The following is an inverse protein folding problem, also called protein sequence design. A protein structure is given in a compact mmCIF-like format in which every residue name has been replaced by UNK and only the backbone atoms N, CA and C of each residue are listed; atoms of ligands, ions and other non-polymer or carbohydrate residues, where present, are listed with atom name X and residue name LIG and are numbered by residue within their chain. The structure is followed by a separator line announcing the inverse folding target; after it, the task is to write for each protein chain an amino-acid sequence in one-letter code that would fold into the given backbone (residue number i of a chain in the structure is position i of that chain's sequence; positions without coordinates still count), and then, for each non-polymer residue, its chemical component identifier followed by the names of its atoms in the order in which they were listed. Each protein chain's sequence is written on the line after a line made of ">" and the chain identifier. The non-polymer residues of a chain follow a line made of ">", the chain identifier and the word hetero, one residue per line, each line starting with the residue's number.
data_IF_196846584984
#
_entry.id   IF_196846584984
#
_cell.length_a   1.000
_cell.length_b   1.000
_cell.length_c   1.000
_cell.angle_alpha   90.00
_cell.angle_beta   90.00
_cell.angle_gamma   90.00
#
_symmetry.space_group_name_H-M   'P 1'
#
loop_
_entity.id
_entity.type
_entity.pdbx_description
1 polymer ?
#
# COMPACT_ATOMS: atom_id res chain seq x y z
N UNK A 1 2.39 3.69 41.03
CA UNK A 1 2.18 3.37 39.89
C UNK A 1 2.19 4.63 39.10
N UNK A 2 2.23 5.24 37.85
CA UNK A 2 1.68 6.27 37.17
C UNK A 2 0.63 5.93 36.37
N UNK A 3 -0.31 6.69 36.90
CA UNK A 3 -1.53 6.46 35.95
C UNK A 3 -1.31 6.92 34.58
N UNK A 4 -1.32 5.38 33.64
CA UNK A 4 -1.75 5.28 32.16
C UNK A 4 -2.75 6.53 31.61
N UNK A 5 -2.02 7.79 31.00
CA UNK A 5 -2.99 8.88 30.55
C UNK A 5 -3.10 8.13 29.66
N UNK A 6 -4.60 8.11 28.79
CA UNK A 6 -4.93 7.70 27.24
C UNK A 6 -5.79 8.51 26.61
N UNK A 7 -5.19 9.19 25.63
CA UNK A 7 -5.78 10.34 25.33
C UNK A 7 -7.23 9.99 24.32
N UNK A 8 -8.37 10.83 24.47
CA UNK A 8 -9.38 10.27 23.90
C UNK A 8 -9.72 11.25 22.47
N UNK A 9 -8.84 12.04 22.45
CA UNK A 9 -8.38 13.14 21.05
C UNK A 9 -8.57 12.28 19.75
N UNK A 10 -9.36 12.56 18.91
CA UNK A 10 -9.16 12.01 17.39
C UNK A 10 -8.30 12.88 16.29
N UNK A 11 -6.89 12.83 17.08
CA UNK A 11 -6.03 13.33 15.94
C UNK A 11 -4.96 12.39 15.55
N UNK A 12 -4.29 13.29 15.12
CA UNK A 12 -2.80 12.35 14.28
C UNK A 12 -1.76 12.84 15.28
N UNK A 13 -1.13 11.80 15.48
CA UNK A 13 0.00 12.08 16.31
C UNK A 13 1.23 12.51 15.53
N UNK A 14 1.98 13.22 15.89
CA UNK A 14 3.12 14.31 14.70
C UNK A 14 4.02 13.19 15.48
N UNK A 15 5.12 12.43 14.39
CA UNK A 15 6.00 11.71 14.05
C UNK A 15 7.36 12.62 14.24
N UNK A 16 7.48 13.71 13.16
CA UNK A 16 8.43 14.12 12.89
C UNK A 16 8.69 16.16 13.73
N UNK A 17 9.67 16.43 13.87
CA UNK A 17 10.19 17.70 14.75
C UNK A 17 10.09 18.70 13.48
N UNK A 18 10.64 17.93 12.09
CA UNK A 18 10.59 18.95 10.75
C UNK A 18 9.22 19.24 10.56
N UNK A 19 8.56 20.33 10.54
CA UNK A 19 7.28 20.43 9.82
C UNK A 19 7.42 19.87 8.00
N UNK A 20 8.55 20.28 7.77
CA UNK A 20 8.34 19.55 6.43
C UNK A 20 8.53 18.03 6.32
N UNK A 21 9.22 17.04 6.90
CA UNK A 21 9.34 15.86 6.80
C UNK A 21 7.78 15.60 7.43
N UNK A 22 6.95 15.77 8.57
CA UNK A 22 5.92 15.59 8.87
C UNK A 22 4.39 15.78 7.70
N UNK A 23 4.52 16.30 6.88
CA UNK A 23 3.92 16.43 5.96
C UNK A 23 3.65 15.62 5.30
N UNK A 24 4.68 14.59 4.63
CA UNK A 24 4.80 13.24 4.07
C UNK A 24 4.45 12.43 4.88
N UNK A 25 4.45 12.21 5.89
CA UNK A 25 4.09 11.23 7.42
C UNK A 25 2.35 11.11 7.43
N UNK A 26 1.57 12.20 6.69
CA UNK A 26 0.42 12.54 6.54
C UNK A 26 -0.45 11.66 4.86
N UNK A 27 -1.15 10.78 5.31
CA UNK A 27 -2.07 10.23 3.50
C UNK A 27 -3.36 10.55 4.12
N UNK A 28 -4.12 10.69 2.68
CA UNK A 28 -5.64 10.96 2.98
C UNK A 28 -5.81 9.48 2.62
N UNK A 29 -6.58 8.79 2.98
CA UNK A 29 -7.07 7.13 2.42
C UNK A 29 -7.21 7.01 0.91
N UNK A 30 -7.82 7.83 0.12
CA UNK A 30 -8.47 7.81 -0.96
C UNK A 30 -6.91 7.93 -2.41
N UNK A 31 -5.60 8.33 -1.74
CA UNK A 31 -4.23 8.40 -2.21
C UNK A 31 -4.19 7.47 -3.21
N UNK A 32 -3.95 5.72 -2.46
CA UNK A 32 -3.76 4.98 -3.50
C UNK A 32 -4.26 5.01 -4.52
N UNK A 33 -5.69 4.71 -4.15
CA UNK A 33 -6.77 4.60 -5.25
C UNK A 33 -6.69 6.07 -6.67
N UNK A 34 -6.44 7.44 -6.51
CA UNK A 34 -6.45 8.13 -7.19
C UNK A 34 -4.94 7.92 -8.12
N UNK A 35 -4.09 7.56 -7.40
CA UNK A 35 -2.42 7.41 -7.97
C UNK A 35 -2.66 5.86 -8.82
N UNK A 36 -2.87 4.66 -8.14
CA UNK A 36 -2.77 3.72 -8.76
C UNK A 36 -3.72 2.71 -10.09
N UNK A 37 -5.52 3.68 -9.59
CA UNK A 37 -6.34 3.25 -10.39
C UNK A 37 -5.98 3.70 -12.04
N UNK A 38 -5.47 4.99 -12.16
CA UNK A 38 -4.68 5.48 -13.92
C UNK A 38 -4.16 4.34 -14.51
N UNK A 39 -2.84 4.13 -13.28
CA UNK A 39 -1.90 3.49 -14.01
C UNK A 39 -2.51 2.14 -14.04
N UNK A 40 -3.35 1.51 -13.02
CA UNK A 40 -3.95 0.05 -13.98
C UNK A 40 -4.70 0.35 -15.53
N UNK A 41 -5.53 1.14 -15.39
CA UNK A 41 -6.24 1.80 -16.51
C UNK A 41 -5.23 1.89 -17.16
N UNK A 42 -4.03 2.57 -18.02
CA UNK A 42 -3.59 2.43 -18.75
C UNK A 42 -2.29 1.28 -19.24
N UNK A 43 -2.01 0.46 -18.29
CA UNK A 43 -1.26 -0.43 -18.19
C UNK A 43 -2.55 -1.47 -19.16
N UNK A 44 -3.94 -1.93 -18.64
CA UNK A 44 -4.61 -2.52 -19.22
C UNK A 44 -5.10 -2.03 -20.72
N UNK A 45 -5.20 -0.85 -20.90
CA UNK A 45 -5.38 0.03 -22.32
C UNK A 45 -4.20 -0.61 -23.08
N UNK A 46 -3.21 -0.21 -22.83
CA UNK A 46 -1.58 -0.65 -23.39
C UNK A 46 -1.43 -2.03 -23.70
N UNK A 47 -1.61 -3.11 -22.63
CA UNK A 47 -2.12 -4.69 -23.37
C UNK A 47 -3.24 -4.50 -24.25
N UNK A 48 -4.12 -4.78 -24.15
CA UNK A 48 -5.33 -4.38 -25.40
C UNK A 48 -4.73 -4.17 -26.36
N UNK A 49 -5.15 -2.66 -26.12
CA UNK A 49 -5.18 -2.09 -27.68
C UNK A 49 -3.19 -1.86 -28.70
N UNK A 50 -2.50 -1.72 -27.47
CA UNK A 50 -1.35 -1.39 -28.39
C UNK A 50 -0.87 -2.49 -28.43
N UNK A 51 -0.44 -3.35 -27.62
CA UNK A 51 0.42 -4.72 -27.29
C UNK A 51 -1.00 -6.14 -28.03
N UNK A 52 -2.65 -5.54 -28.44
CA UNK A 52 -3.04 -6.42 -29.39
C UNK A 52 -3.05 -7.48 -28.91
N UNK A 53 -3.00 -8.07 -27.30
CA UNK A 53 -3.17 -9.13 -26.95
C UNK A 53 -4.93 -9.56 -26.68
N UNK A 54 -5.17 -10.72 -26.73
CA UNK A 54 -6.72 -10.97 -26.70
C UNK A 54 -7.33 -10.51 -25.46
N UNK A 55 -8.51 -10.17 -24.83
CA UNK A 55 -9.06 -9.38 -24.06
C UNK A 55 -9.15 -10.39 -23.06
N UNK A 56 -9.11 -11.78 -23.25
CA UNK A 56 -9.61 -13.11 -22.24
C UNK A 56 -8.21 -13.08 -21.65
N UNK A 57 -7.07 -13.06 -22.32
CA UNK A 57 -5.89 -13.13 -22.00
C UNK A 57 -4.92 -11.82 -21.09
N UNK A 58 -5.81 -10.63 -21.40
CA UNK A 58 -5.52 -9.48 -20.44
C UNK A 58 -6.39 -9.86 -19.29
N UNK A 59 -7.46 -9.91 -19.47
CA UNK A 59 -8.79 -10.37 -18.16
C UNK A 59 -7.75 -11.71 -17.23
N UNK A 60 -7.21 -12.57 -18.17
CA UNK A 60 -7.02 -13.62 -17.27
C UNK A 60 -5.73 -13.19 -16.33
N UNK A 61 -4.61 -12.61 -17.04
CA UNK A 61 -3.46 -11.77 -16.22
C UNK A 61 -3.52 -11.18 -15.28
N UNK A 62 -4.90 -10.27 -15.16
CA UNK A 62 -5.10 -9.14 -13.98
C UNK A 62 -5.67 -10.04 -13.28
N UNK A 63 -6.48 -10.95 -13.52
CA UNK A 63 -7.15 -12.15 -12.60
C UNK A 63 -5.82 -12.84 -11.99
N UNK A 64 -4.81 -13.25 -12.43
CA UNK A 64 -3.57 -14.02 -12.07
C UNK A 64 -2.71 -12.77 -11.19
N UNK A 65 -2.84 -11.80 -11.57
CA UNK A 65 -2.30 -10.57 -10.53
C UNK A 65 -2.66 -10.32 -9.23
N UNK A 66 -4.25 -10.45 -9.00
CA UNK A 66 -4.71 -10.12 -7.99
C UNK A 66 -4.24 -11.41 -7.14
N UNK A 67 -4.22 -12.75 -7.75
CA UNK A 67 -4.35 -14.01 -6.72
C UNK A 67 -2.20 -13.79 -6.46
N UNK A 68 -1.55 -13.66 -7.36
CA UNK A 68 -0.20 -12.79 -7.10
C UNK A 68 0.11 -12.23 -5.77
N UNK A 69 -0.55 -11.06 -5.75
CA UNK A 69 -1.09 -10.10 -4.86
C UNK A 69 -1.78 -10.65 -3.31
N UNK A 70 -2.15 -11.43 -3.05
CA UNK A 70 -2.95 -11.83 -2.24
C UNK A 70 -2.02 -12.92 -1.67
N UNK A 71 -1.10 -13.61 -2.30
CA UNK A 71 0.54 -14.62 -1.97
C UNK A 71 1.44 -13.54 -1.53
N UNK A 72 1.93 -12.29 -1.74
CA UNK A 72 2.51 -11.36 -2.28
C UNK A 72 2.01 -10.38 -0.76
N UNK A 73 0.80 -10.58 -0.03
CA UNK A 73 -0.14 -9.60 0.71
C UNK A 73 0.71 -10.38 1.70
N UNK A 74 0.10 -11.47 2.24
CA UNK A 74 0.54 -12.45 3.16
C UNK A 74 1.58 -12.59 3.52
N UNK A 75 3.06 -13.12 2.47
CA UNK A 75 4.36 -13.23 2.57
C UNK A 75 4.80 -11.99 3.22
N UNK A 76 4.55 -10.68 3.12
CA UNK A 76 5.11 -9.14 3.52
C UNK A 76 4.78 -8.96 4.80
N UNK A 77 3.14 -8.91 4.95
CA UNK A 77 2.64 -9.34 6.17
C UNK A 77 3.08 -10.21 7.30
N UNK A 78 3.59 -11.56 7.19
CA UNK A 78 3.79 -12.02 7.73
C UNK A 78 5.00 -12.17 8.13
N UNK A 79 6.42 -12.15 7.22
CA UNK A 79 7.37 -12.00 7.47
C UNK A 79 8.35 -10.92 7.62
N UNK A 80 8.21 -9.73 6.80
CA UNK A 80 8.66 -8.22 6.80
C UNK A 80 8.03 -8.03 7.43
N UNK A 81 6.73 -7.23 7.55
CA UNK A 81 5.96 -6.02 8.59
C UNK A 81 6.02 -6.43 10.15
N UNK A 82 5.55 -7.93 10.36
CA UNK A 82 6.10 -8.57 11.50
C UNK A 82 7.26 -8.79 12.05
N UNK A 83 8.07 -8.86 10.67
CA UNK A 83 9.44 -9.18 11.05
C UNK A 83 10.47 -8.59 12.72
N UNK A 84 10.87 -9.49 13.77
CA UNK A 84 11.04 -8.96 15.39
C UNK A 84 12.77 -9.21 14.78
N UNK A 85 13.59 -8.29 14.96
CA UNK A 85 14.86 -8.29 15.05
C UNK A 85 15.63 -8.95 16.30
N UNK A 86 16.06 -9.97 16.18
CA UNK A 86 16.89 -10.81 17.49
C UNK A 86 18.04 -9.56 17.52
N UNK A 87 18.59 -9.23 17.02
CA UNK A 87 19.92 -8.04 17.29
C UNK A 87 19.24 -7.38 18.73
N UNK A 88 20.14 -6.91 19.60
CA UNK A 88 19.94 -5.69 20.53
C UNK A 88 19.91 -4.97 20.20
N UNK A 89 20.28 -4.18 18.65
CA UNK A 89 20.60 -2.39 18.20
C UNK A 89 19.74 -2.73 17.04
#
# INVERSE_FOLDING_TARGET
>A
MSSRYVSNKNESVRMFESHFLEFFSHVHPATPLVIYLPVIAFMLDLAWRQRGLALALVLGFFVLGILIWTFVEYTMHRWVFHYQPTSRW
#
